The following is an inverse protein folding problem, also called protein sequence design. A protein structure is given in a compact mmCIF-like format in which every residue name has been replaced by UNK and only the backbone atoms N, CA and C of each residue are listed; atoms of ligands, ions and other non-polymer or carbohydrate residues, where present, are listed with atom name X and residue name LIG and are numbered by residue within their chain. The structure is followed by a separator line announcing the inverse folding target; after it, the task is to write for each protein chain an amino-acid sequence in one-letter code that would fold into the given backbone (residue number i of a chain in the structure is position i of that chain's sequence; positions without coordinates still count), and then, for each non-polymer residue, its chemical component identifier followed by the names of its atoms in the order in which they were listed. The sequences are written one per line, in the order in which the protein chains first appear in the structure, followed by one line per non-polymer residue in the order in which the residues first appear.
data_IF_529160049358
#
_entry.id   IF_529160049358
#
_cell.length_a   1.000
_cell.length_b   1.000
_cell.length_c   1.000
_cell.angle_alpha   90.00
_cell.angle_beta   90.00
_cell.angle_gamma   90.00
#
_symmetry.space_group_name_H-M   'P 1'
#
loop_
_entity.id
_entity.type
_entity.pdbx_description
1 polymer ?
#
# COMPACT_ATOMS: atom_id res chain seq x y z
N UNK A 1 7.77 8.83 5.87
CA UNK A 1 7.83 9.72 7.31
C UNK A 1 9.23 9.89 6.71
N UNK A 2 10.32 11.05 6.93
CA UNK A 2 11.50 11.06 7.23
C UNK A 2 12.17 12.31 7.87
N UNK A 3 13.20 12.01 8.58
CA UNK A 3 13.68 13.57 9.38
C UNK A 3 14.38 14.55 8.55
N UNK A 4 15.32 14.09 7.30
CA UNK A 4 16.09 14.75 7.25
C UNK A 4 16.07 14.78 5.08
N UNK A 5 14.63 14.63 5.00
CA UNK A 5 14.76 15.23 3.78
C UNK A 5 13.99 14.32 2.98
N UNK A 6 13.38 15.07 1.70
CA UNK A 6 13.04 14.32 0.49
C UNK A 6 12.31 13.29 0.29
N UNK A 7 10.81 12.90 0.41
CA UNK A 7 9.71 11.73 0.17
C UNK A 7 11.06 10.95 -0.58
N UNK A 8 11.67 9.96 0.16
CA UNK A 8 12.60 8.93 -0.49
C UNK A 8 11.70 7.69 -0.27
N UNK A 9 11.53 7.08 -1.40
CA UNK A 9 11.54 5.47 -1.46
C UNK A 9 12.85 4.98 -0.99
N UNK A 10 13.81 5.32 -0.52
CA UNK A 10 15.13 4.63 -0.26
C UNK A 10 15.58 4.82 1.27
N UNK A 11 14.83 4.89 1.76
CA UNK A 11 14.69 5.05 3.71
C UNK A 11 15.59 3.84 3.76
N UNK A 12 16.77 3.55 4.53
CA UNK A 12 17.65 2.74 4.94
C UNK A 12 17.20 2.28 6.51
N UNK A 13 17.39 1.38 6.91
CA UNK A 13 16.93 0.76 8.34
C UNK A 13 18.14 2.03 9.45
N UNK A 14 19.23 2.58 9.25
CA UNK A 14 19.40 3.22 9.63
C UNK A 14 18.70 4.39 10.03
N UNK A 15 18.01 5.00 8.98
CA UNK A 15 17.05 6.26 9.05
C UNK A 15 16.37 6.24 10.54
N UNK A 16 15.85 4.77 10.56
CA UNK A 16 15.11 4.61 11.50
C UNK A 16 15.99 4.50 13.12
N UNK A 17 15.81 5.80 13.35
CA UNK A 17 16.87 6.79 14.60
C UNK A 17 15.73 6.25 16.10
N UNK A 18 16.37 5.55 17.29
CA UNK A 18 15.61 6.12 18.45
C UNK A 18 14.46 7.27 18.42
N UNK A 19 15.27 8.55 18.10
CA UNK A 19 14.18 10.04 17.91
C UNK A 19 13.26 9.45 16.79
N UNK A 20 13.38 9.22 16.09
CA UNK A 20 12.52 8.82 14.70
C UNK A 20 11.37 7.81 15.64
N UNK A 21 11.57 6.61 15.89
CA UNK A 21 10.83 5.56 16.45
C UNK A 21 10.17 6.83 17.89
N UNK A 22 10.48 6.85 18.82
CA UNK A 22 9.90 7.49 19.77
C UNK A 22 8.68 8.68 19.25
N UNK A 23 9.44 9.38 18.15
CA UNK A 23 8.49 10.54 17.67
C UNK A 23 7.21 9.59 17.05
N UNK A 24 7.30 8.44 16.07
CA UNK A 24 6.10 7.85 16.12
C UNK A 24 5.30 7.27 16.75
N UNK A 25 5.83 7.06 17.90
CA UNK A 25 5.13 6.76 19.19
C UNK A 25 4.05 7.57 19.67
N UNK A 26 4.94 9.17 19.85
CA UNK A 26 4.36 10.00 20.56
C UNK A 26 3.47 10.78 19.43
N UNK A 27 3.31 10.79 18.32
CA UNK A 27 1.77 11.01 17.18
C UNK A 27 0.98 9.62 17.22
N UNK A 28 1.41 8.69 18.02
CA UNK A 28 0.15 7.14 17.97
C UNK A 28 0.33 7.34 17.51
N UNK A 29 1.60 6.54 16.33
CA UNK A 29 1.26 5.51 15.38
C UNK A 29 1.08 3.97 16.14
N UNK A 30 0.61 3.46 16.14
CA UNK A 30 0.15 1.65 16.30
C UNK A 30 1.45 0.81 15.82
N UNK A 31 2.33 1.18 14.30
CA UNK A 31 3.48 0.18 14.41
C UNK A 31 3.83 1.00 12.86
N UNK A 32 4.26 0.60 11.87
CA UNK A 32 5.34 0.74 10.58
C UNK A 32 5.26 -0.21 9.86
N UNK A 33 4.90 0.02 8.50
CA UNK A 33 5.32 -0.59 7.42
C UNK A 33 6.64 -0.22 6.87
N UNK A 34 7.55 -1.27 6.67
CA UNK A 34 9.00 -0.77 6.20
C UNK A 34 8.74 -1.60 4.61
N UNK A 35 9.82 -0.78 4.08
CA UNK A 35 10.31 -1.19 2.51
C UNK A 35 11.40 -2.04 2.68
N UNK A 36 11.04 -3.23 1.68
CA UNK A 36 11.63 -4.39 1.34
C UNK A 36 13.14 -4.03 1.75
N UNK A 37 13.92 -2.69 0.99
CA UNK A 37 14.94 -2.92 0.78
C UNK A 37 15.59 -2.44 1.61
N UNK A 38 15.24 -1.75 2.47
CA UNK A 38 15.57 -1.25 3.66
C UNK A 38 16.24 -2.52 4.74
N UNK A 39 15.36 -3.63 5.06
CA UNK A 39 15.57 -4.58 5.60
C UNK A 39 16.34 -6.03 4.85
N UNK A 40 16.34 -5.70 3.25
CA UNK A 40 17.52 -6.40 2.46
C UNK A 40 18.74 -6.14 2.56
N UNK A 41 18.87 -4.88 2.87
CA UNK A 41 20.14 -4.27 2.92
C UNK A 41 20.79 -4.56 4.61
N UNK A 42 20.11 -5.61 5.12
CA UNK A 42 20.80 -5.69 6.78
C UNK A 42 21.44 -6.52 6.46
N UNK A 43 21.45 -7.67 5.45
CA UNK A 43 22.30 -8.65 4.90
C UNK A 43 22.05 -10.03 5.66
N UNK A 44 21.47 -10.25 6.69
CA UNK A 44 21.17 -11.29 7.76
C UNK A 44 20.06 -11.45 8.39
N UNK A 45 19.76 -11.93 8.77
CA UNK A 45 18.25 -12.57 9.68
C UNK A 45 18.58 -12.05 11.07
N UNK A 46 19.45 -12.47 11.03
CA UNK A 46 19.78 -11.71 12.87
C UNK A 46 20.01 -9.91 12.82
N UNK A 47 20.18 -9.43 11.73
CA UNK A 47 20.15 -8.62 11.86
C UNK A 47 19.05 -8.07 11.92
N UNK A 48 17.56 -8.33 10.60
CA UNK A 48 16.88 -8.28 10.75
C UNK A 48 15.44 -8.46 12.17
N UNK A 49 15.89 -9.30 12.98
CA UNK A 49 15.27 -9.99 13.90
C UNK A 49 15.68 -8.85 15.33
N UNK A 50 16.97 -8.14 14.96
CA UNK A 50 17.11 -7.09 15.87
C UNK A 50 16.51 -6.02 15.44
N UNK A 51 16.43 -5.58 14.28
CA UNK A 51 15.88 -4.61 13.91
C UNK A 51 14.37 -4.48 14.22
N UNK A 52 13.58 -5.46 13.99
CA UNK A 52 12.12 -5.86 14.33
C UNK A 52 11.67 -5.63 15.55
N UNK A 53 12.89 -6.39 16.61
CA UNK A 53 12.80 -6.13 18.12
C UNK A 53 12.64 -4.68 18.62
N UNK A 54 14.08 -3.76 17.95
CA UNK A 54 14.08 -2.49 18.51
C UNK A 54 13.03 -1.95 18.30
N UNK A 55 11.82 -2.03 16.82
CA UNK A 55 10.77 -1.25 16.26
C UNK A 55 9.52 -1.89 17.56
N UNK A 56 10.14 -3.25 17.84
CA UNK A 56 9.09 -3.04 18.95
C UNK A 56 9.14 -3.08 19.95
N UNK A 57 10.45 -2.74 20.90
CA UNK A 57 10.74 -1.86 21.93
C UNK A 57 10.30 -0.27 21.68
N UNK A 58 10.15 -0.10 21.35
CA UNK A 58 9.51 1.44 21.00
C UNK A 58 8.07 1.54 20.70
N UNK A 59 7.60 0.30 20.57
CA UNK A 59 5.76 0.37 21.00
C UNK A 59 5.31 0.64 19.27
N UNK A 60 6.67 0.23 17.89
CA UNK A 60 5.74 0.56 16.72
C UNK A 60 6.54 -0.32 16.04
N UNK A 61 5.89 -1.39 16.34
CA UNK A 61 6.45 -2.98 15.80
C UNK A 61 6.38 -2.90 13.84
N UNK A 62 7.00 -3.72 13.00
CA UNK A 62 6.58 -3.86 12.05
C UNK A 62 5.21 -4.46 11.60
N UNK A 63 4.76 -3.79 10.86
CA UNK A 63 3.33 -4.73 10.72
C UNK A 63 2.90 -5.16 9.21
N UNK A 64 3.92 -5.12 8.17
CA UNK A 64 4.20 -5.19 6.96
C UNK A 64 4.97 -4.36 6.25
N UNK A 65 5.52 -5.35 5.19
CA UNK A 65 6.47 -5.27 4.54
C UNK A 65 5.99 -4.62 3.36
N UNK A 66 6.67 -3.64 2.43
CA UNK A 66 6.28 -2.88 0.96
C UNK A 66 7.38 -3.44 -0.11
N UNK A 67 7.17 -3.72 -1.18
CA UNK A 67 8.08 -3.55 -2.22
C UNK A 67 6.69 -3.82 -3.52
N UNK A 68 7.58 -3.49 -4.78
CA UNK A 68 6.84 -3.63 -5.75
C UNK A 68 7.74 -4.31 -7.09
N UNK A 69 6.73 -4.30 -8.19
CA UNK A 69 7.32 -5.55 -9.06
C UNK A 69 6.37 -6.34 -10.03
N UNK A 70 6.56 -5.91 -10.91
CA UNK A 70 5.15 -7.00 -12.21
C UNK A 70 5.19 -8.60 -12.11
N UNK A 71 4.88 -9.15 -11.70
CA UNK A 71 4.89 -10.77 -11.78
C UNK A 71 4.55 -11.18 -13.19
N UNK A 72 3.85 -10.64 -14.25
CA UNK A 72 3.66 -10.94 -15.24
C UNK A 72 4.37 -9.90 -16.88
N UNK A 73 5.55 -9.51 -16.16
CA UNK A 73 6.43 -8.82 -16.66
C UNK A 73 7.17 -9.67 -17.70
N UNK A 74 7.21 -9.35 -19.18
CA UNK A 74 7.98 -10.19 -20.22
C UNK A 74 9.64 -9.95 -19.53
N UNK A 75 9.89 -8.80 -19.03
CA UNK A 75 11.14 -8.90 -18.37
C UNK A 75 11.48 -8.84 -16.94
N UNK A 76 12.18 -9.22 -16.39
CA UNK A 76 12.34 -9.80 -15.13
C UNK A 76 11.12 -9.92 -13.52
N UNK A 77 10.36 -10.93 -14.14
CA UNK A 77 9.56 -12.03 -14.09
C UNK A 77 9.88 -12.67 -12.51
N UNK A 78 11.03 -13.39 -13.39
CA UNK A 78 11.69 -14.36 -12.53
C UNK A 78 12.26 -13.86 -10.97
N UNK A 79 12.75 -12.48 -11.51
CA UNK A 79 13.34 -11.69 -9.89
C UNK A 79 12.13 -11.02 -9.57
N UNK A 80 11.31 -10.31 -9.84
CA UNK A 80 10.20 -9.81 -9.25
C UNK A 80 9.28 -10.96 -8.09
N UNK A 81 9.01 -12.31 -8.79
CA UNK A 81 8.94 -13.65 -8.06
C UNK A 81 9.50 -14.20 -7.17
N UNK A 82 10.98 -14.40 -7.29
CA UNK A 82 11.84 -14.19 -6.03
C UNK A 82 12.19 -13.12 -4.93
N UNK A 83 11.70 -12.05 -5.29
CA UNK A 83 11.92 -10.93 -4.50
C UNK A 83 10.45 -11.43 -3.39
N UNK A 84 9.27 -11.72 -3.83
CA UNK A 84 8.33 -12.10 -3.28
C UNK A 84 8.41 -13.26 -1.99
N UNK A 85 9.00 -13.72 -2.40
CA UNK A 85 9.35 -15.03 -1.83
C UNK A 85 10.34 -14.83 -0.59
N UNK A 86 11.61 -13.54 -1.54
CA UNK A 86 12.47 -13.41 0.04
C UNK A 86 11.26 -12.47 0.77
N UNK A 87 10.83 -11.67 0.89
CA UNK A 87 9.53 -10.81 1.08
C UNK A 87 8.78 -11.64 2.59
N UNK A 88 8.21 -12.69 2.07
CA UNK A 88 7.52 -13.83 2.63
C UNK A 88 8.80 -13.93 3.87
N UNK A 89 9.96 -14.71 3.55
CA UNK A 89 10.54 -15.02 4.45
C UNK A 89 11.02 -14.07 5.44
N UNK A 90 11.07 -13.10 4.94
CA UNK A 90 11.53 -11.63 5.51
C UNK A 90 10.69 -10.56 6.44
N UNK A 91 9.64 -11.08 6.20
CA UNK A 91 8.33 -10.48 6.97
C UNK A 91 7.79 -11.54 8.35
N UNK A 92 8.31 -12.69 7.88
CA UNK A 92 8.56 -13.76 9.17
C UNK A 92 9.71 -13.38 10.45
N UNK A 93 10.65 -13.05 9.67
CA UNK A 93 11.76 -12.87 10.29
C UNK A 93 11.82 -11.51 10.94
N UNK A 94 11.26 -10.60 10.62
CA UNK A 94 10.74 -8.98 11.13
C UNK A 94 10.02 -8.95 12.29
N UNK A 95 8.76 -9.78 12.24
CA UNK A 95 7.35 -9.89 12.90
C UNK A 95 6.41 -9.19 12.33
N UNK A 96 6.66 -9.14 10.86
CA UNK A 96 5.54 -8.29 10.17
C UNK A 96 4.54 -9.48 9.74
N UNK A 97 3.43 -9.83 9.61
CA UNK A 97 2.54 -10.44 9.15
C UNK A 97 1.65 -10.22 7.88
N UNK A 98 2.16 -8.53 7.19
CA UNK A 98 1.59 -8.24 5.93
C UNK A 98 2.67 -8.29 4.79
N UNK A 99 2.81 -8.96 3.35
CA UNK A 99 3.49 -8.27 2.68
C UNK A 99 2.50 -7.56 2.02
N UNK A 100 2.74 -6.77 1.08
CA UNK A 100 1.97 -5.80 0.66
C UNK A 100 2.65 -4.98 -0.59
N UNK A 101 2.53 -5.11 -1.81
CA UNK A 101 2.43 -4.50 -3.24
C UNK A 101 1.94 -3.96 -4.24
N UNK A 102 2.10 -3.17 -5.13
CA UNK A 102 1.76 -2.50 -6.27
C UNK A 102 2.20 -3.21 -7.20
N UNK A 103 1.33 -4.16 -7.93
CA UNK A 103 1.76 -5.04 -9.06
C UNK A 103 1.43 -4.25 -10.37
N UNK A 104 2.70 -4.37 -10.82
CA UNK A 104 2.52 -3.23 -12.21
C UNK A 104 2.08 -4.20 -13.70
N UNK A 105 1.17 -3.70 -14.46
CA UNK A 105 0.67 -4.20 -15.56
C UNK A 105 1.98 -5.14 -16.35
N UNK A 106 2.06 -5.64 -17.03
CA UNK A 106 2.84 -5.77 -18.02
C UNK A 106 3.05 -4.50 -18.76
N UNK A 107 4.45 -4.41 -19.04
CA UNK A 107 4.66 -3.19 -20.46
C UNK A 107 4.61 -3.57 -21.74
N UNK A 108 3.17 -3.35 -22.59
CA UNK A 108 2.70 -4.00 -23.55
C UNK A 108 3.87 -3.09 -25.03
N UNK A 109 4.60 -1.83 -24.71
CA UNK A 109 5.33 -1.37 -25.20
C UNK A 109 6.61 -0.56 -24.69
N UNK A 110 7.90 -1.94 -24.89
CA UNK A 110 8.72 -1.17 -24.67
C UNK A 110 9.40 0.09 -24.83
N UNK A 111 10.03 0.87 -24.54
CA UNK A 111 10.31 2.07 -24.98
C UNK A 111 9.44 3.55 -25.03
N UNK A 112 7.95 3.44 -24.53
CA UNK A 112 7.38 4.00 -24.74
C UNK A 112 7.69 5.15 -23.17
N UNK A 113 7.42 6.13 -23.15
CA UNK A 113 7.26 6.90 -21.54
C UNK A 113 6.45 6.02 -20.74
N UNK A 114 7.12 5.85 -19.55
CA UNK A 114 6.09 5.15 -18.62
C UNK A 114 6.48 3.86 -18.99
N UNK A 115 7.06 2.85 -20.15
CA UNK A 115 7.33 1.94 -19.62
C UNK A 115 8.93 1.63 -19.01
N UNK A 116 8.84 1.29 -17.65
CA UNK A 116 9.99 0.54 -17.11
C UNK A 116 10.54 0.43 -16.39
N UNK A 117 10.50 1.33 -15.46
CA UNK A 117 11.48 1.70 -14.54
C UNK A 117 11.31 3.10 -13.81
N UNK A 118 11.16 3.31 -12.30
CA UNK A 118 11.23 4.30 -11.53
C UNK A 118 9.47 5.47 -11.39
N UNK A 119 9.41 6.25 -12.05
CA UNK A 119 8.49 7.29 -11.61
C UNK A 119 7.97 6.97 -12.81
N UNK A 120 8.00 6.73 -13.84
CA UNK A 120 7.61 6.32 -15.19
C UNK A 120 6.88 5.07 -15.55
N UNK A 121 5.88 4.90 -14.58
CA UNK A 121 4.86 3.83 -14.50
C UNK A 121 4.49 3.25 -15.71
N UNK A 122 4.23 1.95 -15.90
CA UNK A 122 3.44 1.62 -17.39
C UNK A 122 2.55 2.37 -17.82
N UNK A 123 2.15 2.59 -18.57
CA UNK A 123 0.52 3.04 -18.99
C UNK A 123 -0.59 2.00 -18.87
N UNK A 124 -0.10 0.65 -19.27
CA UNK A 124 -1.22 -0.39 -18.74
C UNK A 124 -1.95 -0.26 -17.85
N UNK A 125 -3.23 -0.44 -17.69
CA UNK A 125 -4.30 -0.62 -17.02
C UNK A 125 -5.03 -1.88 -16.97
N UNK A 126 -5.87 -2.06 -16.25
CA UNK A 126 -6.97 -3.11 -16.18
C UNK A 126 -7.46 -3.14 -17.30
N UNK A 127 -7.89 -2.25 -17.66
CA UNK A 127 -8.65 -1.94 -19.25
C UNK A 127 -7.71 -2.19 -20.66
N UNK A 128 -6.45 -2.32 -20.52
CA UNK A 128 -5.75 -3.00 -21.36
C UNK A 128 -5.47 -4.75 -21.54
N UNK A 129 -5.40 -4.80 -20.15
CA UNK A 129 -5.18 -6.07 -19.69
C UNK A 129 -6.23 -7.34 -20.41
N UNK A 130 -5.20 -8.22 -21.00
CA UNK A 130 -5.99 -9.51 -21.19
C UNK A 130 -6.43 -10.80 -20.15
N UNK A 131 -7.30 -11.40 -20.23
CA UNK A 131 -7.63 -12.44 -19.12
C UNK A 131 -6.34 -13.11 -18.58
N UNK A 132 -5.59 -13.47 -19.96
CA UNK A 132 -4.08 -14.59 -19.30
C UNK A 132 -3.52 -13.72 -18.50
N UNK A 133 -3.22 -12.49 -18.75
CA UNK A 133 -2.47 -11.42 -17.55
C UNK A 133 -3.11 -11.89 -16.16
N UNK A 134 -4.21 -11.70 -16.19
CA UNK A 134 -4.84 -12.09 -14.63
C UNK A 134 -4.71 -13.14 -13.75
N UNK A 135 -5.06 -14.45 -15.44
CA UNK A 135 -5.21 -16.29 -14.81
C UNK A 135 -3.54 -16.39 -14.40
N UNK A 136 -2.16 -16.01 -14.98
CA UNK A 136 -0.86 -15.81 -14.35
C UNK A 136 -0.59 -14.92 -13.33
N UNK A 137 -0.81 -14.22 -13.08
CA UNK A 137 -0.77 -13.07 -11.62
C UNK A 137 -1.86 -13.50 -10.91
N UNK A 138 -2.91 -14.34 -10.74
CA UNK A 138 -3.36 -15.59 -9.99
C UNK A 138 -2.39 -16.19 -9.51
N UNK A 139 -1.99 -17.53 -10.29
CA UNK A 139 -1.39 -18.18 -10.33
C UNK A 139 0.25 -17.77 -9.13
N UNK A 140 0.74 -16.94 -9.73
CA UNK A 140 1.62 -16.37 -9.00
C UNK A 140 1.36 -16.05 -7.48
N UNK A 141 0.23 -15.28 -7.73
CA UNK A 141 0.01 -15.38 -6.06
C UNK A 141 -0.31 -16.04 -5.32
N UNK A 142 -1.34 -17.18 -5.81
CA UNK A 142 -1.65 -18.09 -5.28
C UNK A 142 -0.82 -18.98 -4.64
N UNK A 143 0.16 -19.55 -5.40
CA UNK A 143 1.64 -19.94 -4.94
C UNK A 143 2.29 -18.88 -3.97
N UNK A 144 2.62 -17.78 -3.81
CA UNK A 144 3.14 -17.04 -2.75
C UNK A 144 2.29 -16.96 -1.80
N UNK A 145 0.81 -16.95 -1.68
CA UNK A 145 -0.33 -16.97 -0.80
C UNK A 145 0.09 -18.39 0.25
N UNK A 146 0.27 -19.64 -0.46
CA UNK A 146 0.54 -20.95 0.09
C UNK A 146 1.90 -20.72 0.65
N UNK A 147 2.98 -20.31 0.45
CA UNK A 147 3.85 -20.07 0.90
C UNK A 147 4.01 -19.66 2.32
N UNK A 148 3.21 -18.00 2.24
CA UNK A 148 2.57 -17.11 3.05
C UNK A 148 1.94 -17.57 4.20
N UNK A 149 1.02 -18.87 3.85
CA UNK A 149 0.33 -19.12 5.50
C UNK A 149 0.68 -19.95 6.08
N UNK A 150 1.97 -21.03 5.45
CA UNK A 150 2.82 -21.48 6.76
C UNK A 150 3.60 -20.81 7.65
N UNK A 151 3.70 -19.49 7.00
CA UNK A 151 4.51 -18.55 7.62
C UNK A 151 4.34 -17.41 8.85
N UNK A 152 2.44 -17.85 8.67
CA UNK A 152 1.18 -16.65 9.48
C UNK A 152 1.24 -15.27 8.42
N UNK A 153 1.83 -15.78 7.21
CA UNK A 153 1.82 -14.07 6.37
C UNK A 153 1.04 -13.96 5.52
N UNK A 154 0.08 -12.71 5.57
CA UNK A 154 -1.34 -12.59 4.45
C UNK A 154 -0.14 -11.73 3.24
N UNK A 155 -0.96 -11.96 2.28
CA UNK A 155 -0.22 -11.05 0.91
C UNK A 155 -1.52 -10.30 0.49
N UNK A 156 -1.07 -8.89 -0.16
CA UNK A 156 -1.63 -7.97 0.35
C UNK A 156 -1.63 -7.22 -1.36
N UNK A 157 -2.92 -7.15 -1.99
CA UNK A 157 -2.51 -6.26 -3.37
C UNK A 157 -2.68 -5.15 -3.39
N UNK A 158 -1.66 -3.68 -3.47
CA UNK A 158 -2.40 -2.66 -3.75
C UNK A 158 -3.28 -2.19 -5.08
N UNK A 159 -3.99 -1.54 -4.83
CA UNK A 159 -5.12 -0.70 -6.05
C UNK A 159 -4.10 0.28 -6.50
N UNK A 160 -3.82 0.06 -7.47
CA UNK A 160 -3.06 1.09 -8.11
C UNK A 160 -2.98 1.92 -9.39
N UNK A 161 -2.94 2.97 -9.71
CA UNK A 161 -3.13 3.60 -11.15
C UNK A 161 -1.80 2.86 -12.29
N UNK A 162 -1.98 2.54 -13.27
CA UNK A 162 -1.74 2.14 -13.96
C UNK A 162 -0.86 0.63 -13.55
N UNK A 163 -1.58 -0.14 -13.13
CA UNK A 163 -1.25 -1.57 -13.13
C UNK A 163 -2.47 -2.26 -13.21
N UNK A 164 -2.73 -3.95 -13.57
CA UNK A 164 -3.43 -4.54 -13.61
C UNK A 164 -4.88 -4.75 -12.76
N UNK A 165 -4.33 -4.32 -11.16
CA UNK A 165 -5.15 -4.16 -10.10
C UNK A 165 -5.81 -2.35 -9.97
N UNK A 166 -6.57 -1.47 -10.48
CA UNK A 166 -6.50 -0.16 -10.68
C UNK A 166 -8.17 0.34 -10.36
N UNK A 167 -8.98 -0.83 -9.81
CA UNK A 167 -10.42 -0.58 -9.50
C UNK A 167 -11.13 -1.46 -9.28
N UNK A 168 -12.29 -1.40 -8.59
CA UNK A 168 -12.62 -2.22 -7.81
C UNK A 168 -13.24 -3.90 -8.78
N UNK A 169 -13.24 -3.68 -10.16
CA UNK A 169 -13.61 -4.84 -11.07
C UNK A 169 -12.59 -5.88 -10.79
N UNK A 170 -11.36 -4.81 -11.09
CA UNK A 170 -10.09 -6.16 -11.50
C UNK A 170 -9.62 -6.12 -10.08
N UNK A 171 -9.63 -5.65 -8.98
CA UNK A 171 -9.55 -5.87 -7.11
C UNK A 171 -10.28 -7.32 -7.23
N UNK A 172 -11.54 -7.38 -7.17
CA UNK A 172 -12.93 -8.44 -7.29
C UNK A 172 -11.95 -9.88 -8.23
N UNK A 173 -11.82 -9.41 -9.13
CA UNK A 173 -11.20 -10.46 -10.24
C UNK A 173 -10.06 -10.86 -9.80
N UNK A 174 -8.79 -10.74 -8.93
CA UNK A 174 -7.57 -11.04 -8.72
C UNK A 174 -7.97 -11.73 -7.58
N UNK A 175 -8.64 -11.38 -6.66
CA UNK A 175 -9.01 -12.09 -4.92
C UNK A 175 -9.69 -13.24 -5.16
N UNK A 176 -10.74 -13.23 -6.88
CA UNK A 176 -11.46 -13.98 -7.11
C UNK A 176 -10.51 -15.55 -7.76
N UNK A 177 -9.52 -15.18 -8.07
CA UNK A 177 -8.53 -16.01 -8.49
C UNK A 177 -7.92 -16.87 -8.04
N UNK A 178 -7.45 -16.15 -6.84
CA UNK A 178 -6.62 -16.42 -6.11
C UNK A 178 -6.79 -17.15 -4.50
N UNK A 179 -8.03 -16.67 -4.59
CA UNK A 179 -9.06 -17.62 -3.58
C UNK A 179 -8.28 -18.37 -2.26
N UNK A 180 -7.39 -17.34 -1.73
CA UNK A 180 -7.17 -17.97 -0.35
C UNK A 180 -7.10 -16.83 0.68
N UNK A 181 -7.46 -17.76 2.36
CA UNK A 181 -7.68 -16.60 3.50
C UNK A 181 -7.22 -15.87 3.89
N UNK A 182 -5.52 -15.92 3.21
CA UNK A 182 -4.29 -15.36 3.40
C UNK A 182 -3.85 -14.44 2.30
N UNK A 183 -4.97 -13.68 1.48
CA UNK A 183 -4.84 -12.78 0.55
C UNK A 183 -5.77 -12.44 0.44
N UNK A 184 -5.37 -11.06 0.16
CA UNK A 184 -6.13 -9.67 0.13
C UNK A 184 -6.33 -8.42 -0.41
N UNK A 185 -6.80 -7.37 -0.48
CA UNK A 185 -6.80 -6.20 -1.12
C UNK A 185 -6.41 -5.21 0.00
N UNK A 186 -5.55 -4.32 -0.70
CA UNK A 186 -5.35 -2.95 -0.33
C UNK A 186 -5.81 -1.62 -1.16
N UNK A 187 -7.20 -1.49 -0.32
CA UNK A 187 -7.62 -0.61 -1.38
C UNK A 187 -7.26 1.21 -1.11
N UNK A 188 -6.10 1.41 -1.49
CA UNK A 188 -6.02 2.85 -1.55
C UNK A 188 -6.22 3.52 -2.44
N UNK A 189 -7.64 4.52 -1.92
CA UNK A 189 -8.42 5.36 -2.15
C UNK A 189 -7.85 6.50 -3.37
N UNK A 190 -6.38 6.83 -2.87
CA UNK A 190 -5.37 8.18 -2.89
C UNK A 190 -4.96 7.39 -4.42
N UNK A 191 -5.40 6.11 -4.64
CA UNK A 191 -4.65 5.83 -6.16
C UNK A 191 -5.65 5.56 -7.28
N UNK A 192 -7.29 5.26 -6.45
CA UNK A 192 -8.32 5.62 -7.81
C UNK A 192 -8.46 6.84 -8.18
N UNK A 193 -8.30 8.06 -7.04
CA UNK A 193 -8.88 9.43 -6.75
C UNK A 193 -7.52 10.42 -8.31
N UNK A 194 -6.30 9.20 -7.85
CA UNK A 194 -4.96 10.34 -8.61
C UNK A 194 -5.22 10.26 -10.32
N UNK A 195 -5.88 10.78 -10.99
CA UNK A 195 -6.26 10.60 -12.15
C UNK A 195 -6.31 11.79 -12.76
N UNK A 196 -5.94 12.54 -14.05
CA UNK A 196 -6.25 12.94 -15.08
C UNK A 196 -7.76 12.74 -15.43
N UNK A 197 -8.55 12.14 -15.68
CA UNK A 197 -9.44 11.99 -16.29
C UNK A 197 -10.59 11.53 -15.45
N UNK A 198 -11.86 11.29 -15.87
CA UNK A 198 -12.64 11.47 -14.79
C UNK A 198 -12.33 9.79 -14.14
N UNK A 199 -12.48 9.65 -13.11
CA UNK A 199 -12.51 8.13 -12.33
C UNK A 199 -12.90 6.86 -13.08
N UNK A 200 -12.85 6.01 -13.42
CA UNK A 200 -14.07 5.03 -13.70
C UNK A 200 -14.73 4.62 -12.46
N UNK A 201 -14.47 4.77 -11.17
CA UNK A 201 -15.76 4.59 -10.31
C UNK A 201 -15.27 6.14 -8.92
N UNK A 202 -16.41 6.11 -8.25
CA UNK A 202 -15.73 7.50 -7.11
C UNK A 202 -14.99 6.62 -6.10
N UNK A 203 -14.36 7.37 -5.33
CA UNK A 203 -13.71 6.56 -4.00
C UNK A 203 -14.76 5.93 -3.06
N UNK A 204 -16.12 6.31 -2.96
CA UNK A 204 -16.77 5.73 -2.11
C UNK A 204 -17.73 4.77 -2.73
N UNK A 205 -18.11 4.37 -3.82
CA UNK A 205 -18.07 2.89 -4.84
C UNK A 205 -17.04 2.00 -4.68
N UNK A 206 -15.57 2.78 -4.84
CA UNK A 206 -14.86 2.00 -4.65
C UNK A 206 -14.45 0.95 -3.28
N UNK A 207 -14.31 2.34 -2.03
CA UNK A 207 -13.87 1.31 -0.71
C UNK A 207 -15.52 0.40 -0.17
N UNK A 208 -16.57 1.13 -0.68
CA UNK A 208 -17.87 0.27 -0.55
C UNK A 208 -17.63 -1.29 -1.28
N UNK A 209 -17.14 -1.53 -2.27
CA UNK A 209 -17.00 -2.60 -2.72
C UNK A 209 -16.41 -3.25 -2.56
N UNK A 210 -14.93 -2.95 -2.45
CA UNK A 210 -13.30 -3.76 -2.14
C UNK A 210 -13.50 -4.03 -0.24
N UNK A 211 -13.82 -3.43 0.66
CA UNK A 211 -13.70 -3.55 1.76
C UNK A 211 -14.16 -4.89 2.32
N UNK A 212 -15.36 -5.58 1.78
CA UNK A 212 -15.28 -6.97 2.31
C UNK A 212 -13.86 -8.21 1.98
N UNK A 213 -12.90 -7.68 1.06
CA UNK A 213 -11.84 -8.19 0.42
C UNK A 213 -10.30 -7.64 0.90
N UNK A 214 -10.68 -6.71 1.94
CA UNK A 214 -9.30 -6.04 2.12
C UNK A 214 -9.11 -6.88 3.37
N UNK A 215 -7.64 -6.81 3.65
CA UNK A 215 -6.18 -7.25 4.90
C UNK A 215 -5.89 -6.22 4.96
N UNK A 216 -5.23 -5.29 4.37
CA UNK A 216 -4.53 -4.16 4.60
C UNK A 216 -4.86 -2.70 4.03
N UNK A 217 -4.64 -1.60 4.62
CA UNK A 217 -5.13 -0.82 3.67
C UNK A 217 -4.48 0.85 4.02
N UNK A 218 -3.89 1.42 2.55
CA UNK A 218 -2.90 2.86 2.65
C UNK A 218 -4.32 3.64 2.52
N UNK A 219 -3.85 4.64 3.55
CA UNK A 219 -4.90 5.68 3.87
C UNK A 219 -4.15 7.05 3.21
N UNK A 220 -4.34 7.73 2.02
CA UNK A 220 -3.82 8.98 1.31
C UNK A 220 -4.94 9.72 0.90
N UNK A 221 -4.68 11.37 1.21
CA UNK A 221 -5.53 11.82 0.83
C UNK A 221 -5.25 13.12 -0.07
N UNK A 222 -5.91 13.83 -0.85
CA UNK A 222 -5.28 14.40 -1.94
C UNK A 222 -5.97 15.95 -2.53
N UNK A 223 -5.61 16.91 -2.85
CA UNK A 223 -6.22 18.04 -3.13
C UNK A 223 -5.53 17.62 -4.56
N UNK A 224 -6.99 18.02 -5.81
CA UNK A 224 -6.61 18.04 -7.08
C UNK A 224 -6.95 19.24 -8.06
N UNK A 225 -5.59 19.71 -8.50
CA UNK A 225 -5.91 21.06 -9.16
C UNK A 225 -5.50 20.96 -10.46
N UNK A 226 -7.10 20.69 -11.35
CA UNK A 226 -7.00 20.50 -12.93
C UNK A 226 -6.44 21.70 -13.84
N UNK A 227 -5.48 21.31 -15.11
CA UNK A 227 -5.38 22.16 -15.87
C UNK A 227 -6.17 21.80 -17.22
N UNK A 228 -7.18 21.78 -17.53
CA UNK A 228 -8.14 21.35 -18.51
C UNK A 228 -7.31 21.99 -19.93
N UNK A 229 -7.03 23.23 -20.15
CA UNK A 229 -6.06 23.27 -21.24
C UNK A 229 -4.81 22.93 -21.74
N UNK A 230 -4.25 21.85 -20.75
CA UNK A 230 -3.00 21.14 -20.22
C UNK A 230 -2.86 19.68 -20.59
N UNK A 231 -3.92 19.19 -20.16
CA UNK A 231 -5.08 17.77 -19.65
C UNK A 231 -4.15 17.24 -18.78
N UNK A 232 -3.79 17.87 -17.76
CA UNK A 232 -2.72 17.69 -16.92
C UNK A 232 -3.97 17.93 -15.50
N UNK A 233 -3.95 16.98 -14.18
CA UNK A 233 -3.54 17.41 -12.93
C UNK A 233 -2.48 17.98 -11.93
N UNK A 234 -2.36 18.66 -11.30
CA UNK A 234 -1.44 18.59 -9.91
C UNK A 234 -2.14 17.55 -8.86
N UNK A 235 -1.62 16.98 -8.15
CA UNK A 235 -1.94 16.47 -6.98
C UNK A 235 -0.94 16.31 -5.62
N UNK A 236 -2.27 17.22 -4.40
CA UNK A 236 -1.17 17.50 -3.61
C UNK A 236 -1.60 16.64 -2.08
N UNK A 237 -1.01 15.56 -1.66
CA UNK A 237 -1.01 15.32 -0.60
C UNK A 237 -1.27 15.83 0.54
N UNK A 238 -2.04 15.67 1.54
CA UNK A 238 -2.58 16.06 2.82
C UNK A 238 -2.87 15.41 3.77
N UNK A 239 -2.68 16.11 4.82
CA UNK A 239 -3.66 14.88 5.84
C UNK A 239 -4.88 14.49 5.49
N UNK A 240 -5.04 13.16 6.10
CA UNK A 240 -6.59 12.33 5.43
C UNK A 240 -7.65 13.11 5.92
N UNK A 241 -7.61 13.83 6.82
CA UNK A 241 -8.86 14.77 7.80
C UNK A 241 -9.14 16.09 6.38
N UNK A 242 -8.25 16.43 5.28
CA UNK A 242 -8.24 17.79 4.93
C UNK A 242 -8.29 17.69 3.07
N UNK A 243 -8.39 16.56 2.58
CA UNK A 243 -8.44 16.53 1.16
C UNK A 243 -9.60 16.14 0.70
N UNK A 244 -10.12 15.79 -0.54
CA UNK A 244 -11.48 15.67 -1.30
C UNK A 244 -11.93 14.41 -0.66
N UNK A 245 -10.67 13.32 -0.57
CA UNK A 245 -11.38 12.15 0.03
C UNK A 245 -12.16 11.83 1.23
N UNK A 246 -13.50 11.71 1.10
CA UNK A 246 -14.59 11.56 2.32
C UNK A 246 -13.48 10.25 3.27
N UNK A 247 -12.71 10.55 4.06
CA UNK A 247 -11.57 9.39 5.18
C UNK A 247 -13.18 8.73 6.47
N UNK A 248 -14.11 10.14 6.61
CA UNK A 248 -15.17 9.03 7.61
C UNK A 248 -16.01 8.72 7.10
N UNK A 249 -16.64 8.65 5.71
CA UNK A 249 -17.42 7.58 5.16
C UNK A 249 -16.51 6.34 5.17
N UNK A 250 -14.96 6.45 4.58
CA UNK A 250 -14.40 5.13 3.70
C UNK A 250 -13.92 4.57 5.62
N UNK A 251 -13.54 5.23 6.31
CA UNK A 251 -13.52 4.22 7.69
C UNK A 251 -14.95 3.75 7.85
N UNK A 252 -16.38 4.57 7.94
CA UNK A 252 -17.19 4.04 8.19
C UNK A 252 -17.75 2.33 7.53
N UNK A 253 -17.71 3.13 6.04
CA UNK A 253 -17.69 1.69 4.92
C UNK A 253 -16.72 0.14 5.49
N UNK A 254 -15.30 0.62 5.79
CA UNK A 254 -14.51 -0.85 6.22
C UNK A 254 -15.16 -1.38 7.56
N UNK A 255 -15.21 -0.71 8.41
CA UNK A 255 -15.67 -1.33 9.93
C UNK A 255 -17.26 -1.69 9.79
N UNK A 256 -18.08 -1.67 8.83
CA UNK A 256 -19.07 -1.93 8.66
C UNK A 256 -19.12 -3.57 7.88
N UNK A 257 -18.39 -3.23 6.97
CA UNK A 257 -17.26 -4.36 6.42
C UNK A 257 -16.79 -5.60 7.28
N UNK A 258 -16.53 -5.22 8.30
CA UNK A 258 -15.73 -6.09 9.23
C UNK A 258 -14.58 -6.08 9.15
N UNK A 259 -13.47 -5.33 8.74
CA UNK A 259 -12.63 -4.93 8.27
C UNK A 259 -11.92 -4.66 9.99
N UNK A 260 -10.58 -5.43 9.95
CA UNK A 260 -9.90 -5.26 11.73
C UNK A 260 -8.19 -5.08 11.06
N UNK A 261 -7.96 -4.94 10.21
CA UNK A 261 -6.94 -4.73 9.73
C UNK A 261 -5.54 -3.15 9.91
N UNK A 262 -4.89 -2.96 9.81
CA UNK A 262 -4.19 -1.66 9.65
C UNK A 262 -4.59 -0.85 8.93
N UNK A 263 -4.81 0.77 8.95
CA UNK A 263 -4.83 1.66 8.63
C UNK A 263 -3.46 1.97 8.46
N UNK A 264 -2.61 2.04 7.37
CA UNK A 264 -1.43 2.88 7.18
C UNK A 264 -1.52 4.15 6.27
N UNK A 265 -1.13 5.70 7.31
CA UNK A 265 -1.11 6.43 6.99
C UNK A 265 0.15 7.00 5.64
N UNK A 266 -0.01 6.69 4.68
CA UNK A 266 0.81 7.16 3.38
C UNK A 266 0.51 8.85 3.38
N UNK A 267 1.82 9.75 4.66
CA UNK A 267 1.32 10.56 4.53
C UNK A 267 1.99 11.61 3.43
N UNK A 268 1.29 12.65 4.21
CA UNK A 268 1.76 14.26 3.14
C UNK A 268 3.21 14.46 3.26
N UNK A 269 3.33 15.08 1.82
CA UNK A 269 5.20 14.75 1.58
C UNK A 269 5.81 16.08 1.75
N UNK A 270 4.57 16.94 2.49
CA UNK A 270 4.93 18.59 2.53
C UNK A 270 5.16 19.07 3.52
N UNK A 271 5.69 19.80 3.78
CA UNK A 271 5.79 20.87 5.08
C UNK A 271 6.42 20.10 6.38
N UNK A 272 5.60 20.36 7.35
CA UNK A 272 5.93 19.42 8.88
C UNK A 272 5.30 18.36 8.54
N UNK A 273 6.00 16.64 7.93
CA UNK A 273 5.49 15.53 8.37
C UNK A 273 4.69 15.19 9.74
N UNK A 274 5.86 15.20 10.53
CA UNK A 274 5.17 14.77 11.68
C UNK A 274 3.73 15.58 12.17
N UNK A 275 3.86 16.51 12.14
CA UNK A 275 2.13 17.65 12.47
C UNK A 275 1.15 16.84 11.28
N UNK A 276 1.48 16.20 10.06
CA UNK A 276 0.48 16.39 9.26
C UNK A 276 0.35 14.44 9.18
N UNK A 277 1.09 13.92 10.04
CA UNK A 277 0.72 12.35 9.92
C UNK A 277 0.10 12.53 11.60
N UNK A 278 0.35 13.05 12.27
CA UNK A 278 -0.23 13.11 13.72
C UNK A 278 -1.47 13.78 13.67
N UNK A 279 -2.39 14.90 12.78
CA UNK A 279 -3.01 15.19 12.72
C UNK A 279 -4.29 14.23 11.65
N UNK A 280 -3.53 13.34 11.19
CA UNK A 280 -4.55 11.99 10.08
C UNK A 280 -4.48 10.67 11.43
N UNK A 281 -3.40 10.27 12.11
CA UNK A 281 -3.96 9.50 13.13
C UNK A 281 -4.58 9.90 14.39
N UNK A 282 -4.58 10.85 14.34
CA UNK A 282 -5.97 11.69 15.60
C UNK A 282 -6.94 11.36 15.17
N UNK A 283 -7.50 11.97 13.68
CA UNK A 283 -8.25 12.00 13.14
C UNK A 283 -9.10 10.51 12.81
N UNK A 284 -8.18 9.58 12.26
CA UNK A 284 -8.46 8.14 11.91
C UNK A 284 -9.43 8.00 13.38
N UNK A 285 -8.32 7.77 14.17
CA UNK A 285 -8.91 7.15 15.97
C UNK A 285 -9.98 8.04 16.42
N UNK A 286 -10.48 9.35 16.47
CA UNK A 286 -11.24 9.83 17.03
C UNK A 286 -12.99 9.63 16.09
N UNK A 287 -12.62 9.43 14.20
CA UNK A 287 -13.96 8.36 13.68
C UNK A 287 -13.67 7.20 14.02
N UNK A 288 -12.97 6.73 14.18
CA UNK A 288 -12.90 5.04 14.96
C UNK A 288 -14.27 5.09 16.31
N UNK A 289 -13.62 5.59 17.55
CA UNK A 289 -14.28 6.50 18.84
C UNK A 289 -16.06 6.87 18.14
N UNK A 290 -15.60 7.60 17.11
CA UNK A 290 -17.27 8.12 16.85
C UNK A 290 -18.09 6.61 16.95
N UNK A 291 -17.52 5.64 15.62
CA UNK A 291 -18.50 4.50 15.44
C UNK A 291 -18.70 3.51 16.63
N UNK A 292 -17.79 3.35 17.45
CA UNK A 292 -17.88 2.32 18.95
C UNK A 292 -18.79 2.66 19.50
N UNK A 293 -18.88 4.35 19.36
CA UNK A 293 -19.95 4.86 19.98
C UNK A 293 -21.62 5.34 19.50
N UNK A 294 -21.59 4.43 18.59
CA UNK A 294 -22.46 4.76 17.74
C UNK A 294 -23.13 6.05 17.18
N UNK A 295 -22.22 6.96 16.92
CA UNK A 295 -22.17 8.31 16.07
C UNK A 295 -21.44 8.12 14.79
N UNK A 296 -21.23 7.36 14.24
CA UNK A 296 -20.29 7.14 12.74
C UNK A 296 -21.27 7.01 11.82
#
# INVERSE_FOLDING_TARGET
MYPDSQPNWDVKAEDYTDKFLSKAQDIGMDGMEIGFQALEALGTDQKVKDFGKRLADHGVPAMAIRSGGSLTAAAGYQENRDRLHRMIDTAQTVGADIVNGALSAPTRYPGKPGSGSGWYKSQDASRDAMIYDYERLGQELQEASDVAGDKGVTISVEVHQNSLVDNSWSAHLINDLVDRDNFGINPDLGNVYWTYDTPEETTDAHIKSVAPISVYWHCKNLFRVNHPENERSVFLRVPISDGEIDYRYAITAMSEAGYNGYMAIEGAVTGDQWLADGKSVEYAKSVLSDIDAGRG
#
